data_IF_472966388299
#
_entry.id   IF_472966388299
#
_cell.length_a   1.000
_cell.length_b   1.000
_cell.length_c   1.000
_cell.angle_alpha   90.00
_cell.angle_beta   90.00
_cell.angle_gamma   90.00
#
_symmetry.space_group_name_H-M   'P 1'
#
loop_
_entity.id
_entity.type
_entity.pdbx_description
1 polymer ?
#
# COMPACT_ATOMS: atom_id res chain seq x y z
N UNK A 1 3.56 -0.75 45.77
CA UNK A 1 3.85 -0.49 44.20
C UNK A 1 5.17 -1.29 44.07
N UNK A 2 5.19 -2.32 43.21
CA UNK A 2 6.65 -2.82 42.38
C UNK A 2 7.14 -2.25 41.49
N UNK A 3 8.04 -1.60 41.53
CA UNK A 3 9.02 -0.86 40.82
C UNK A 3 9.49 -1.93 39.25
N UNK A 4 9.45 -1.52 38.43
CA UNK A 4 9.80 -1.91 37.31
C UNK A 4 11.08 -2.26 37.16
N UNK A 5 11.69 -2.53 37.60
CA UNK A 5 13.55 -2.97 36.90
C UNK A 5 13.91 -3.38 35.64
N UNK A 6 14.23 -2.77 34.68
CA UNK A 6 14.61 -2.99 33.50
C UNK A 6 16.03 -3.87 33.78
N UNK A 7 15.83 -5.04 33.36
CA UNK A 7 17.26 -5.67 33.11
C UNK A 7 17.22 -4.96 31.25
N UNK A 8 18.63 -4.69 31.23
CA UNK A 8 19.20 -4.54 30.00
C UNK A 8 19.44 -5.93 29.46
N UNK A 9 19.24 -5.97 28.35
CA UNK A 9 19.08 -6.94 27.29
C UNK A 9 20.34 -7.13 27.08
N UNK A 10 21.49 -7.28 27.40
CA UNK A 10 22.97 -7.32 26.60
C UNK A 10 23.47 -7.89 25.64
N UNK A 11 23.72 -7.54 24.55
CA UNK A 11 24.18 -7.48 23.56
C UNK A 11 24.86 -8.79 23.25
N UNK A 12 23.91 -9.82 22.79
CA UNK A 12 24.56 -11.09 21.99
C UNK A 12 24.52 -10.86 20.75
N UNK A 13 25.66 -11.01 20.27
CA UNK A 13 26.18 -11.21 18.63
C UNK A 13 25.09 -11.23 17.82
N UNK A 14 25.83 -10.68 16.42
CA UNK A 14 25.16 -10.52 14.75
C UNK A 14 25.26 -12.07 14.39
N UNK A 15 23.98 -12.46 14.82
CA UNK A 15 24.05 -13.88 13.63
C UNK A 15 23.66 -13.16 12.28
N UNK A 16 25.21 -13.04 11.34
CA UNK A 16 24.45 -13.08 10.04
C UNK A 16 23.25 -14.11 9.74
N UNK A 17 22.03 -14.04 10.03
CA UNK A 17 21.39 -15.07 9.34
C UNK A 17 21.41 -15.12 7.74
N UNK A 18 22.26 -15.89 7.05
CA UNK A 18 21.93 -16.53 6.12
C UNK A 18 20.57 -16.55 5.74
N UNK A 19 19.67 -15.58 5.78
CA UNK A 19 18.69 -15.85 5.62
C UNK A 19 17.65 -16.56 4.09
N UNK A 20 17.92 -18.56 4.38
CA UNK A 20 17.50 -19.19 3.17
C UNK A 20 15.90 -18.74 3.17
N UNK A 21 15.76 -18.27 1.89
CA UNK A 21 14.15 -18.46 0.84
C UNK A 21 13.00 -19.49 2.14
N UNK A 22 13.61 -20.13 2.30
CA UNK A 22 12.51 -20.95 3.01
C UNK A 22 12.40 -20.98 4.04
N UNK A 23 13.17 -19.58 4.96
CA UNK A 23 12.93 -19.05 6.73
C UNK A 23 11.51 -18.35 6.44
N UNK A 24 11.65 -17.56 5.50
CA UNK A 24 10.26 -16.75 5.26
C UNK A 24 9.61 -16.86 4.88
N UNK A 25 9.39 -18.22 4.34
CA UNK A 25 8.08 -19.22 4.15
C UNK A 25 7.55 -20.55 4.79
N UNK A 26 8.40 -20.17 6.79
CA UNK A 26 7.48 -21.43 7.69
C UNK A 26 6.91 -20.96 7.82
N UNK A 27 5.89 -19.52 8.17
CA UNK A 27 4.66 -19.07 8.77
C UNK A 27 3.58 -19.89 7.50
N UNK A 28 3.69 -19.38 6.50
CA UNK A 28 2.65 -19.85 4.83
C UNK A 28 2.51 -21.45 5.25
N UNK A 29 3.78 -22.41 5.03
CA UNK A 29 3.13 -23.59 5.85
C UNK A 29 2.42 -23.77 6.81
N UNK A 30 2.64 -23.60 8.02
CA UNK A 30 1.86 -23.60 9.10
C UNK A 30 0.40 -22.75 9.20
N UNK A 31 0.50 -21.87 8.60
CA UNK A 31 -1.08 -21.21 8.11
C UNK A 31 -2.07 -22.28 6.94
N UNK A 32 -0.84 -22.97 6.17
CA UNK A 32 -1.97 -23.61 5.15
C UNK A 32 -1.94 -23.24 4.13
N UNK A 33 -1.03 -21.90 3.76
CA UNK A 33 -1.08 -21.15 2.59
C UNK A 33 -0.36 -21.39 1.26
N UNK A 34 0.80 -22.67 1.56
CA UNK A 34 1.31 -23.05 0.49
C UNK A 34 0.59 -23.68 -0.76
N UNK A 35 0.89 -23.85 -1.35
CA UNK A 35 0.77 -25.00 -2.69
C UNK A 35 1.64 -26.51 -2.51
N UNK A 36 0.61 -27.41 -2.96
CA UNK A 36 0.92 -28.84 -2.85
C UNK A 36 2.93 -28.58 -3.46
N UNK A 37 2.78 -28.19 -4.85
CA UNK A 37 4.14 -28.25 -4.87
C UNK A 37 5.37 -27.85 -3.98
N UNK A 38 4.94 -26.50 -3.31
CA UNK A 38 6.11 -25.64 -2.47
C UNK A 38 5.78 -26.40 -1.28
N UNK A 39 4.56 -26.76 -1.17
CA UNK A 39 4.53 -27.60 0.21
C UNK A 39 5.80 -28.66 0.33
N UNK A 40 5.60 -29.64 -1.18
CA UNK A 40 6.73 -30.82 -1.05
C UNK A 40 8.53 -30.13 -1.46
N UNK A 41 8.45 -29.03 -1.83
CA UNK A 41 10.17 -28.75 -2.12
C UNK A 41 10.60 -27.90 -0.52
N UNK A 42 9.63 -27.33 0.06
CA UNK A 42 10.15 -27.07 1.07
C UNK A 42 10.05 -28.07 2.65
N UNK A 43 9.15 -29.42 2.50
CA UNK A 43 9.14 -30.64 3.06
C UNK A 43 10.57 -30.77 2.85
N UNK A 44 11.32 -31.14 1.85
CA UNK A 44 12.40 -31.77 0.75
C UNK A 44 13.57 -30.53 1.66
N UNK A 45 13.17 -29.44 1.74
CA UNK A 45 14.47 -28.47 2.29
C UNK A 45 14.43 -28.85 3.89
N UNK A 46 13.54 -28.75 4.61
CA UNK A 46 13.04 -29.50 6.00
C UNK A 46 13.83 -30.59 6.57
N UNK A 47 13.98 -31.78 5.74
CA UNK A 47 14.56 -33.09 5.63
C UNK A 47 16.42 -32.81 5.70
N UNK A 48 16.84 -32.05 4.94
CA UNK A 48 18.18 -31.50 5.04
C UNK A 48 18.81 -30.54 5.48
N UNK A 49 17.69 -29.19 6.36
CA UNK A 49 18.32 -27.95 7.01
C UNK A 49 17.88 -28.45 8.14
N UNK A 50 19.04 -28.71 9.44
CA UNK A 50 18.48 -28.78 10.72
C UNK A 50 18.04 -27.12 11.28
N UNK A 51 18.46 -25.91 10.92
CA UNK A 51 18.29 -24.56 11.50
C UNK A 51 16.32 -24.69 11.05
N UNK A 52 16.33 -24.56 9.82
CA UNK A 52 14.90 -24.41 9.46
C UNK A 52 13.57 -25.50 10.04
N UNK A 53 14.38 -26.50 10.57
CA UNK A 53 13.54 -27.26 11.59
C UNK A 53 13.18 -27.17 12.92
N UNK A 54 14.57 -26.13 13.89
CA UNK A 54 14.62 -25.58 14.99
C UNK A 54 13.44 -24.54 14.74
N UNK A 55 13.93 -23.47 13.56
CA UNK A 55 12.35 -22.24 13.64
C UNK A 55 11.21 -22.55 13.23
N UNK A 56 11.02 -23.82 12.93
CA UNK A 56 9.40 -24.33 12.74
C UNK A 56 8.87 -25.01 13.81
N UNK A 57 10.11 -25.40 14.87
CA UNK A 57 9.11 -26.17 16.32
C UNK A 57 9.05 -24.67 17.21
N UNK A 58 10.13 -23.94 16.56
CA UNK A 58 9.91 -22.40 17.99
C UNK A 58 8.88 -22.10 17.54
N UNK A 59 8.45 -21.47 15.75
CA UNK A 59 6.77 -21.04 15.63
C UNK A 59 6.00 -21.96 16.61
N UNK A 60 5.91 -23.45 15.47
CA UNK A 60 4.73 -24.10 16.55
C UNK A 60 4.38 -23.91 18.00
N UNK A 61 5.85 -24.02 18.91
CA UNK A 61 5.21 -23.06 20.24
C UNK A 61 4.69 -22.21 20.58
N UNK A 62 5.12 -21.17 19.50
CA UNK A 62 4.11 -20.08 19.54
C UNK A 62 3.05 -20.12 19.45
N UNK A 63 2.54 -20.78 18.04
CA UNK A 63 0.99 -21.17 17.69
C UNK A 63 0.17 -22.11 18.70
N UNK A 64 0.64 -22.96 19.68
CA UNK A 64 0.41 -23.72 20.59
C UNK A 64 -0.17 -22.97 21.91
N UNK A 65 0.97 -21.91 22.28
CA UNK A 65 0.80 -20.62 23.38
C UNK A 65 -0.79 -19.99 23.51
N UNK A 66 -0.56 -19.68 21.84
CA UNK A 66 -1.24 -18.42 21.59
C UNK A 66 -3.10 -19.05 21.23
N UNK A 67 -2.75 -20.41 21.09
CA UNK A 67 -4.33 -21.06 21.00
C UNK A 67 -4.54 -21.88 22.46
N UNK A 68 -3.57 -21.64 23.43
CA UNK A 68 -4.18 -21.93 24.77
C UNK A 68 -4.31 -20.52 25.61
N UNK A 69 -4.31 -19.56 24.82
CA UNK A 69 -4.88 -17.97 25.45
C UNK A 69 -6.46 -18.21 25.58
N UNK A 70 -7.11 -17.93 26.91
CA UNK A 70 -8.17 -17.98 26.90
C UNK A 70 -9.10 -16.59 25.85
N UNK A 71 -10.02 -16.73 25.53
CA UNK A 71 -10.96 -16.00 24.55
C UNK A 71 -11.73 -15.33 25.09
N UNK A 72 -11.35 -13.92 25.72
CA UNK A 72 -11.74 -12.94 26.24
C UNK A 72 -12.88 -11.72 25.83
N UNK A 73 -13.73 -12.01 25.16
CA UNK A 73 -14.44 -11.05 24.91
C UNK A 73 -14.67 -9.86 25.55
N UNK A 74 -14.41 -8.52 25.15
CA UNK A 74 -14.67 -6.93 25.44
C UNK A 74 -15.68 -7.07 26.52
N UNK A 75 -15.68 -6.10 27.22
CA UNK A 75 -16.75 -6.26 28.62
C UNK A 75 -17.84 -5.27 27.91
N UNK A 76 -17.70 -4.67 26.74
CA UNK A 76 -18.74 -3.47 25.98
C UNK A 76 -18.39 -3.45 24.45
N UNK A 77 -19.36 -3.52 24.24
CA UNK A 77 -19.19 -2.94 22.32
C UNK A 77 -18.21 -1.92 21.96
N UNK A 78 -16.99 -2.53 21.57
CA UNK A 78 -16.27 -0.82 21.42
C UNK A 78 -16.38 -0.69 19.92
N UNK A 79 -17.33 -0.81 19.08
CA UNK A 79 -17.45 -0.82 17.65
C UNK A 79 -17.27 0.78 17.74
N UNK A 80 -18.63 1.18 18.34
CA UNK A 80 -18.83 2.64 18.30
C UNK A 80 -17.63 3.69 18.35
N UNK A 81 -16.51 3.56 19.06
CA UNK A 81 -15.47 4.66 19.40
C UNK A 81 -14.63 4.12 18.42
N UNK A 82 -14.39 2.86 17.85
CA UNK A 82 -13.81 2.27 16.46
C UNK A 82 -14.10 3.25 15.27
N UNK A 83 -15.51 3.42 14.81
CA UNK A 83 -15.94 3.36 13.90
C UNK A 83 -16.24 5.21 13.93
N UNK A 84 -15.63 5.50 14.44
CA UNK A 84 -15.97 6.93 14.91
C UNK A 84 -14.33 7.25 14.68
N UNK A 85 -13.19 6.62 15.33
CA UNK A 85 -11.55 6.87 14.74
C UNK A 85 -11.21 6.72 13.36
N UNK A 86 -11.83 5.98 12.37
CA UNK A 86 -11.48 5.31 11.67
C UNK A 86 -12.86 6.00 10.62
N UNK A 87 -13.39 7.38 10.93
CA UNK A 87 -14.20 7.85 10.18
C UNK A 87 -15.33 6.97 9.36
N UNK A 88 -15.92 5.73 9.58
CA UNK A 88 -16.61 4.41 8.71
C UNK A 88 -18.45 5.42 9.11
N UNK A 89 -18.19 5.99 9.76
CA UNK A 89 -19.74 6.79 10.67
C UNK A 89 -20.44 7.96 9.81
N UNK A 90 -19.06 8.66 9.37
CA UNK A 90 -19.29 9.41 8.23
C UNK A 90 -19.57 9.34 6.53
N UNK A 91 -19.37 7.76 6.71
CA UNK A 91 -20.00 7.62 4.98
C UNK A 91 -21.80 7.24 4.53
N UNK A 92 -22.22 5.98 5.97
CA UNK A 92 -23.15 6.14 6.48
C UNK A 92 -24.37 7.16 6.71
N UNK A 93 -23.63 8.01 7.36
CA UNK A 93 -24.96 9.36 7.33
C UNK A 93 -25.16 9.84 6.07
N UNK A 94 -23.84 10.16 4.94
CA UNK A 94 -24.07 10.60 3.94
C UNK A 94 -25.07 10.12 3.06
N UNK A 95 -25.64 8.89 2.92
CA UNK A 95 -26.48 8.14 2.41
C UNK A 95 -27.90 8.55 2.51
N UNK A 96 -28.17 9.86 3.35
CA UNK A 96 -29.89 9.44 4.13
C UNK A 96 -30.15 10.85 3.67
N UNK A 97 -29.15 11.90 3.33
CA UNK A 97 -30.13 13.81 3.07
C UNK A 97 -30.18 13.09 1.59
N UNK A 98 -31.12 12.67 1.25
CA UNK A 98 -31.93 12.69 0.43
C UNK A 98 -33.17 14.11 -0.33
N UNK A 99 -31.71 15.16 0.20
CA UNK A 99 -32.15 16.67 0.11
C UNK A 99 -33.15 16.36 -1.81
N UNK A 100 -34.14 16.11 -1.87
CA UNK A 100 -35.02 16.79 -2.89
C UNK A 100 -34.78 15.76 -4.56
N UNK A 101 -35.56 14.94 -4.10
CA UNK A 101 -35.98 14.07 -4.82
C UNK A 101 -37.78 14.81 -5.46
N UNK A 102 -37.44 16.01 -6.18
CA UNK A 102 -38.39 16.86 -6.70
C UNK A 102 -39.07 16.30 -7.63
N UNK A 103 -40.25 15.64 -7.18
CA UNK A 103 -40.98 14.87 -8.28
C UNK A 103 -41.52 16.13 -9.24
N UNK A 104 -40.74 16.25 -10.69
CA UNK A 104 -40.91 17.34 -11.61
C UNK A 104 -42.10 16.47 -12.64
N UNK A 105 -43.22 16.16 -12.03
CA UNK A 105 -44.20 16.00 -12.74
C UNK A 105 -44.58 16.66 -14.08
N UNK A 106 -43.45 16.07 -15.59
CA UNK A 106 -44.30 16.52 -16.46
C UNK A 106 -44.63 15.32 -17.57
N UNK A 107 -45.80 15.97 -17.87
CA UNK A 107 -47.08 15.03 -18.52
C UNK A 107 -46.23 15.27 -19.93
N UNK A 108 -47.01 14.54 -20.74
CA UNK A 108 -46.32 13.09 -21.94
C UNK A 108 -46.42 14.15 -23.06
N UNK A 109 -47.03 15.60 -23.37
CA UNK A 109 -46.68 16.22 -24.91
C UNK A 109 -45.40 17.28 -24.32
N UNK A 110 -44.61 17.29 -22.79
CA UNK A 110 -43.47 18.01 -23.17
C UNK A 110 -42.46 17.59 -22.89
N UNK A 111 -42.35 15.90 -22.77
CA UNK A 111 -41.16 15.10 -23.36
C UNK A 111 -40.89 15.05 -24.32
N UNK A 112 -42.19 15.31 -25.35
CA UNK A 112 -41.56 15.29 -27.27
C UNK A 112 -40.90 16.41 -27.55
N UNK A 113 -41.65 17.38 -27.05
CA UNK A 113 -40.60 18.56 -27.36
C UNK A 113 -39.34 18.72 -26.87
N UNK A 114 -38.85 18.04 -25.37
CA UNK A 114 -38.02 17.86 -25.36
C UNK A 114 -36.89 17.08 -26.01
N UNK A 115 -37.37 15.99 -26.69
CA UNK A 115 -36.59 14.71 -27.54
C UNK A 115 -36.42 15.75 -28.51
N UNK A 116 -37.35 16.39 -29.22
CA UNK A 116 -36.67 17.09 -30.74
C UNK A 116 -36.06 18.45 -30.45
N UNK A 117 -35.57 18.99 -29.40
CA UNK A 117 -34.70 20.16 -28.84
C UNK A 117 -33.41 19.28 -28.82
N UNK A 118 -33.21 18.24 -27.63
CA UNK A 118 -32.32 17.03 -27.38
C UNK A 118 -31.45 16.69 -29.35
N UNK A 119 -32.22 16.27 -30.00
CA UNK A 119 -32.18 15.73 -31.41
C UNK A 119 -31.28 16.75 -32.23
N UNK A 120 -31.84 18.07 -32.04
CA UNK A 120 -31.34 19.12 -32.96
C UNK A 120 -29.66 19.66 -32.07
N UNK A 121 -29.64 19.32 -31.10
CA UNK A 121 -28.15 19.76 -30.60
C UNK A 121 -27.80 18.19 -30.44
N UNK A 122 -27.73 17.47 -30.61
CA UNK A 122 -27.05 16.34 -30.96
C UNK A 122 -26.82 16.30 -32.00
N UNK A 123 -27.40 16.62 -33.16
CA UNK A 123 -26.90 16.60 -34.67
C UNK A 123 -26.16 17.49 -34.81
N UNK A 124 -25.97 19.00 -34.44
CA UNK A 124 -24.97 19.90 -34.77
C UNK A 124 -23.83 19.54 -34.01
N UNK A 125 -23.69 19.09 -33.05
CA UNK A 125 -22.07 19.05 -32.06
C UNK A 125 -21.57 18.32 -32.78
N UNK A 126 -21.85 16.71 -33.62
CA UNK A 126 -21.50 16.11 -34.04
C UNK A 126 -20.35 16.55 -35.61
N UNK A 127 -21.33 17.66 -36.26
CA UNK A 127 -20.93 18.32 -37.60
C UNK A 127 -19.76 19.24 -37.44
N UNK A 128 -19.12 19.71 -36.23
CA UNK A 128 -18.09 20.16 -35.61
C UNK A 128 -16.98 19.77 -35.22
N UNK A 129 -17.21 18.84 -34.23
CA UNK A 129 -15.97 17.67 -34.09
C UNK A 129 -15.86 16.82 -35.26
N UNK A 130 -16.11 16.21 -36.39
CA UNK A 130 -15.49 15.67 -37.20
C UNK A 130 -14.78 16.51 -38.20
N UNK A 131 -15.13 18.11 -38.60
CA UNK A 131 -14.11 18.88 -39.31
C UNK A 131 -12.72 18.44 -38.87
N UNK A 132 -12.44 18.76 -37.45
CA UNK A 132 -11.11 18.76 -36.97
C UNK A 132 -10.66 17.95 -36.21
N UNK A 133 -10.93 16.46 -36.52
CA UNK A 133 -9.91 15.44 -36.16
C UNK A 133 -8.76 14.94 -36.96
N UNK A 134 -7.52 15.25 -36.40
CA UNK A 134 -6.11 15.30 -37.31
C UNK A 134 -6.14 13.37 -36.79
N UNK A 135 -5.75 13.12 -37.80
CA UNK A 135 -5.50 11.47 -37.94
C UNK A 135 -4.68 11.09 -36.66
N UNK A 136 -5.77 9.98 -35.64
CA UNK A 136 -5.20 9.25 -34.98
C UNK A 136 -4.20 8.31 -35.37
N UNK A 137 -3.07 7.99 -35.21
CA UNK A 137 -2.16 7.01 -35.18
C UNK A 137 -3.19 5.70 -35.14
N UNK A 138 -2.84 4.76 -35.66
CA UNK A 138 -3.46 3.15 -35.65
C UNK A 138 -2.36 2.86 -34.83
N UNK A 139 -2.53 2.71 -33.54
CA UNK A 139 -1.46 1.82 -32.26
C UNK A 139 -2.43 0.77 -32.74
N UNK A 140 -2.00 0.01 -33.54
CA UNK A 140 -2.00 -1.84 -34.10
C UNK A 140 -1.26 -2.22 -32.16
N UNK A 141 -2.00 -2.58 -31.71
CA UNK A 141 -1.75 -3.35 -30.43
C UNK A 141 -0.58 -4.96 -30.67
N UNK A 142 0.45 -4.18 -31.12
CA UNK A 142 1.64 -5.31 -31.18
C UNK A 142 1.58 -5.26 -29.14
N UNK A 143 1.61 -6.41 -28.98
CA UNK A 143 1.97 -6.57 -27.57
C UNK A 143 3.62 -6.30 -27.39
N UNK A 144 4.47 -5.34 -27.72
CA UNK A 144 5.80 -5.25 -27.29
C UNK A 144 5.94 -5.45 -25.75
N UNK A 145 6.70 -6.30 -25.71
CA UNK A 145 7.35 -6.60 -24.45
C UNK A 145 8.40 -6.12 -24.18
N UNK A 146 7.81 -4.79 -23.65
CA UNK A 146 8.44 -3.77 -23.47
C UNK A 146 9.98 -4.30 -22.33
N UNK A 147 11.17 -4.00 -22.62
CA UNK A 147 12.07 -4.43 -21.81
C UNK A 147 12.31 -3.72 -20.46
N UNK A 148 12.52 -4.22 -19.74
CA UNK A 148 12.54 -3.99 -18.14
C UNK A 148 14.08 -2.98 -18.79
N UNK A 149 13.28 -1.56 -18.40
CA UNK A 149 13.99 -0.27 -18.41
C UNK A 149 13.11 0.67 -17.86
N UNK A 150 12.58 1.19 -16.45
CA UNK A 150 12.13 2.07 -15.47
C UNK A 150 10.71 1.98 -15.91
N UNK A 151 9.63 1.04 -15.20
CA UNK A 151 8.37 1.71 -15.72
C UNK A 151 7.93 2.98 -15.59
N UNK A 152 7.01 3.75 -16.50
CA UNK A 152 6.48 4.38 -16.67
C UNK A 152 5.65 5.11 -14.78
N UNK A 153 5.21 3.93 -14.06
CA UNK A 153 5.03 4.33 -12.59
C UNK A 153 6.11 4.67 -11.99
N UNK A 154 7.23 4.21 -12.01
CA UNK A 154 8.67 4.51 -11.38
C UNK A 154 9.01 5.96 -11.82
N UNK A 155 8.68 6.27 -12.72
CA UNK A 155 9.40 7.97 -13.05
C UNK A 155 8.23 8.95 -12.14
N UNK A 156 7.13 8.33 -12.37
CA UNK A 156 5.46 9.10 -11.83
C UNK A 156 6.14 9.16 -9.78
N UNK A 157 6.21 8.21 -9.74
CA UNK A 157 6.82 7.74 -8.08
C UNK A 157 8.16 8.53 -7.85
N UNK A 158 9.03 8.76 -8.44
CA UNK A 158 10.34 9.46 -8.21
C UNK A 158 9.58 10.86 -8.20
N UNK A 159 9.21 11.37 -9.04
CA UNK A 159 8.83 12.96 -9.45
C UNK A 159 7.91 13.15 -7.96
N UNK A 160 6.78 12.27 -7.27
CA UNK A 160 6.08 12.68 -6.21
C UNK A 160 6.62 12.53 -5.12
N UNK A 161 7.68 11.89 -5.17
CA UNK A 161 8.56 11.80 -3.85
C UNK A 161 9.36 12.97 -4.11
N UNK A 162 10.42 13.63 -5.04
CA UNK A 162 11.05 14.69 -4.62
C UNK A 162 10.16 15.76 -4.77
N UNK A 163 9.02 16.28 -5.29
CA UNK A 163 8.26 17.30 -4.83
C UNK A 163 7.66 17.54 -2.89
N UNK A 164 7.23 16.09 -2.74
CA UNK A 164 7.35 16.11 -1.12
C UNK A 164 8.15 15.94 -0.24
N UNK A 165 9.73 15.72 -1.36
CA UNK A 165 11.07 16.13 -0.32
C UNK A 165 11.05 17.85 -0.08
N UNK A 166 10.70 18.29 -1.24
CA UNK A 166 11.25 19.73 -1.36
C UNK A 166 9.89 21.04 -0.35
N UNK A 167 9.00 20.07 -0.35
CA UNK A 167 7.78 20.80 0.31
C UNK A 167 8.34 20.42 2.15
N UNK A 168 8.31 19.55 2.17
CA UNK A 168 9.08 19.38 4.12
C UNK A 168 10.33 20.07 3.67
N UNK A 169 10.92 20.21 3.39
CA UNK A 169 12.52 21.45 3.18
C UNK A 169 12.23 22.48 3.27
N UNK A 170 10.87 22.96 2.51
CA UNK A 170 10.47 24.44 2.16
C UNK A 170 9.87 24.35 4.02
N UNK A 171 8.64 23.38 4.43
CA UNK A 171 8.53 23.88 5.81
C UNK A 171 9.05 23.11 7.27
N UNK A 172 10.28 22.93 7.35
CA UNK A 172 11.31 22.47 8.23
C UNK A 172 11.03 23.31 8.93
N UNK A 173 10.97 24.81 9.19
CA UNK A 173 10.73 25.76 10.09
C UNK A 173 9.61 25.84 10.79
N UNK A 174 8.90 24.90 10.69
CA UNK A 174 6.94 24.94 11.12
C UNK A 174 6.85 23.83 11.76
N UNK A 175 8.02 22.85 11.77
CA UNK A 175 7.81 20.96 12.55
C UNK A 175 9.36 21.68 14.06
N UNK A 176 8.38 20.83 14.97
CA UNK A 176 9.26 20.94 16.11
C UNK A 176 10.49 20.34 15.43
N UNK A 177 11.61 20.67 16.79
CA UNK A 177 13.02 19.96 16.16
C UNK A 177 13.29 18.38 16.44
N UNK A 178 12.29 17.95 17.57
CA UNK A 178 12.27 16.62 17.53
C UNK A 178 12.03 15.83 16.73
N UNK A 179 10.47 16.23 16.27
CA UNK A 179 9.72 15.60 14.69
C UNK A 179 10.81 15.31 13.97
N UNK A 180 11.42 16.52 13.07
CA UNK A 180 12.32 16.67 11.77
C UNK A 180 13.15 15.75 12.47
N UNK A 181 14.18 15.51 13.63
CA UNK A 181 15.04 14.79 13.62
C UNK A 181 14.71 13.38 13.41
N UNK A 182 13.81 12.98 13.82
CA UNK A 182 12.42 11.35 13.56
C UNK A 182 12.22 11.18 12.34
N UNK A 183 11.96 11.76 11.35
CA UNK A 183 11.37 11.96 9.94
C UNK A 183 12.77 12.21 9.04
N UNK A 184 13.39 12.57 9.19
CA UNK A 184 15.44 12.53 8.56
C UNK A 184 15.85 11.48 8.95
N UNK A 185 15.66 10.79 10.38
CA UNK A 185 16.13 9.37 10.44
C UNK A 185 15.77 8.39 9.73
N UNK A 186 14.23 8.36 10.10
CA UNK A 186 13.60 7.34 9.17
C UNK A 186 13.59 7.14 7.82
N UNK A 187 13.96 9.05 7.59
CA UNK A 187 13.68 8.73 5.70
C UNK A 187 15.07 8.12 5.20
N UNK A 188 15.88 8.58 5.94
CA UNK A 188 17.49 8.26 5.19
C UNK A 188 17.62 6.78 5.62
N UNK A 189 17.10 5.94 6.61
CA UNK A 189 16.65 4.55 6.48
C UNK A 189 16.06 4.04 5.14
N UNK A 190 15.44 4.75 4.72
CA UNK A 190 14.44 3.77 3.69
C UNK A 190 15.16 4.43 2.32
N UNK A 191 15.86 5.57 2.77
CA UNK A 191 16.56 5.88 1.04
C UNK A 191 17.84 4.58 0.81
N UNK A 192 18.41 4.20 1.92
CA UNK A 192 19.21 3.76 2.14
C UNK A 192 19.02 2.14 1.42
N UNK A 193 18.05 2.00 2.14
CA UNK A 193 16.78 -0.03 1.79
C UNK A 193 16.91 0.30 0.37
N UNK A 194 16.17 1.68 -0.39
CA UNK A 194 15.89 1.57 -1.77
C UNK A 194 16.95 1.53 -2.75
N UNK A 195 18.28 2.05 -2.15
CA UNK A 195 19.98 1.83 -3.33
C UNK A 195 20.12 0.72 -2.89
N UNK A 196 20.11 -0.12 -2.09
CA UNK A 196 20.44 -1.72 -1.62
C UNK A 196 19.40 -2.69 -2.57
N UNK A 197 18.34 -2.66 -2.79
CA UNK A 197 17.16 -3.32 -3.46
C UNK A 197 17.62 -3.20 -5.03
N UNK A 198 17.57 -1.90 -5.35
CA UNK A 198 18.07 -1.29 -6.60
C UNK A 198 19.59 -2.17 -7.11
N UNK A 199 20.27 -1.61 -6.10
CA UNK A 199 21.59 -2.37 -6.65
C UNK A 199 21.29 -3.96 -6.53
N UNK A 200 21.08 -4.88 -5.78
CA UNK A 200 20.26 -6.01 -5.89
C UNK A 200 20.13 -6.27 -6.86
N UNK A 201 18.85 -5.85 -7.64
CA UNK A 201 17.95 -5.74 -8.61
C UNK A 201 18.52 -5.60 -9.91
N UNK A 202 19.87 -4.74 -10.08
CA UNK A 202 21.13 -4.75 -11.02
C UNK A 202 22.10 -6.56 -11.23
N UNK A 203 22.08 -7.13 -10.30
CA UNK A 203 22.57 -7.88 -9.92
C UNK A 203 21.85 -8.96 -10.58
N UNK A 204 20.50 -9.15 -10.66
CA UNK A 204 19.83 -10.13 -11.02
C UNK A 204 18.38 -9.20 -10.94
N UNK A 205 18.25 -8.89 -12.70
CA UNK A 205 16.78 -8.08 -13.21
C UNK A 205 15.40 -8.73 -13.34
N UNK A 206 15.64 -10.39 -12.99
CA UNK A 206 14.46 -11.52 -13.35
C UNK A 206 14.55 -11.67 -12.20
N UNK A 207 14.48 -11.03 -11.02
CA UNK A 207 14.06 -11.97 -9.76
C UNK A 207 12.93 -10.77 -9.09
N UNK A 208 11.59 -11.54 -9.74
CA UNK A 208 10.26 -11.44 -9.30
C UNK A 208 10.06 -11.09 -7.87
N UNK A 209 10.54 -11.38 -6.92
CA UNK A 209 10.31 -11.10 -5.33
C UNK A 209 11.34 -9.90 -5.45
N UNK A 210 12.60 -9.32 -5.54
CA UNK A 210 12.91 -8.05 -5.24
C UNK A 210 11.89 -6.94 -6.21
N UNK A 211 11.74 -7.27 -7.41
CA UNK A 211 10.74 -5.98 -8.14
C UNK A 211 9.20 -5.82 -6.73
N UNK A 212 8.96 -6.82 -6.71
CA UNK A 212 7.90 -6.94 -5.49
C UNK A 212 7.73 -6.09 -4.51
N UNK A 213 9.38 -6.21 -3.62
CA UNK A 213 9.74 -5.82 -2.68
C UNK A 213 9.95 -4.15 -2.78
N UNK A 214 10.64 -4.09 -3.89
CA UNK A 214 11.12 -2.68 -4.02
C UNK A 214 9.54 -2.15 -4.32
N UNK A 215 8.60 -2.38 -5.33
CA UNK A 215 7.42 -1.83 -5.63
C UNK A 215 7.15 -1.32 -3.80
N UNK A 216 6.84 -2.20 -3.02
CA UNK A 216 6.32 -2.14 -1.63
C UNK A 216 7.04 -0.98 -0.90
N UNK A 217 8.38 -1.37 -1.36
CA UNK A 217 9.06 0.23 -0.05
C UNK A 217 8.75 1.57 -0.39
N UNK A 218 8.80 1.36 -2.38
CA UNK A 218 8.33 2.41 -2.81
C UNK A 218 7.40 3.30 -2.43
N UNK A 219 6.09 2.58 -2.47
CA UNK A 219 4.68 2.71 -1.65
C UNK A 219 4.57 3.44 -0.17
N UNK A 220 5.75 2.62 0.43
CA UNK A 220 5.58 2.79 1.77
C UNK A 220 6.65 4.10 2.47
N UNK A 221 7.44 4.49 1.36
CA UNK A 221 8.20 5.83 1.35
C UNK A 221 6.92 7.28 0.86
N UNK A 222 6.23 6.67 -0.03
CA UNK A 222 5.24 7.98 -0.47
C UNK A 222 4.15 8.31 0.34
N UNK A 223 3.41 7.07 0.93
CA UNK A 223 2.76 7.34 2.50
C UNK A 223 3.08 8.16 3.59
N UNK A 224 4.47 7.82 4.15
CA UNK A 224 5.23 8.41 5.14
C UNK A 224 5.07 9.86 4.83
N UNK A 225 5.64 10.56 3.64
CA UNK A 225 6.00 11.88 3.15
C UNK A 225 4.41 12.15 3.07
N UNK A 226 3.33 11.91 2.44
CA UNK A 226 2.00 12.20 2.41
C UNK A 226 1.66 12.65 4.07
N UNK A 227 1.99 11.50 4.49
CA UNK A 227 1.27 11.79 6.17
C UNK A 227 2.28 13.04 6.94
N UNK A 228 3.66 13.46 6.59
CA UNK A 228 4.32 14.23 6.93
C UNK A 228 3.91 15.69 6.26
N UNK A 229 3.82 15.16 5.47
CA UNK A 229 3.10 16.90 4.86
C UNK A 229 1.87 17.47 4.93
N UNK A 230 1.02 16.70 5.20
CA UNK A 230 -0.33 16.72 6.11
C UNK A 230 -0.27 17.67 7.77
N UNK A 231 0.44 16.56 8.52
CA UNK A 231 0.79 17.07 9.42
C UNK A 231 1.89 18.13 9.38
N UNK A 232 2.05 18.74 8.66
CA UNK A 232 3.24 20.35 8.46
C UNK A 232 2.11 21.40 8.29
N UNK A 233 0.96 20.57 7.21
CA UNK A 233 -0.05 21.66 6.72
C UNK A 233 -1.40 21.69 8.00
N UNK A 234 -1.29 20.98 8.97
CA UNK A 234 -2.88 20.70 9.80
C UNK A 234 -2.05 21.66 11.53
N UNK A 235 -1.00 22.49 11.19
CA UNK A 235 0.13 23.35 11.87
C UNK A 235 -0.04 24.88 11.40
N UNK A 236 -1.20 25.02 10.57
CA UNK A 236 -1.36 26.35 9.74
C UNK A 236 -2.23 26.92 11.20
#
# INVERSE_FOLDING_TARGET
>A
MPGWRSAGISSAEGVRTMNDHWTDRLSEYLDGDLTAGERTALEAHLAACGVCRVTLDELRRVVARAQALDDRPPAADLWPGIAEHIGVVSLAARRVDGRGRRRLSFTMPQLAAAAVVLALFSAGSTRLLFRNRPPSPTQGTTAIMTNVGMSPLDARTAASVAALEENLARNRGRLDTATVRVIEKNLGIIDRAIRDAQSALAADPANAYLNQHLAQETRRKLELLRQAATLASARS
#
